data_IF_086784838757
#
_entry.id   IF_086784838757
#
_cell.length_a   1.000
_cell.length_b   1.000
_cell.length_c   1.000
_cell.angle_alpha   90.00
_cell.angle_beta   90.00
_cell.angle_gamma   90.00
#
_symmetry.space_group_name_H-M   'P 1'
#
loop_
_entity.id
_entity.type
_entity.pdbx_description
1 polymer ?
#
# COMPACT_ATOMS: atom_id res chain seq x y z
N UNK A 1 56.12 24.86 33.65
CA UNK A 1 55.10 23.75 34.60
C UNK A 1 53.94 23.59 33.97
N UNK A 2 53.53 22.51 33.77
CA UNK A 2 52.38 21.73 33.96
C UNK A 2 51.01 22.85 33.67
N UNK A 3 50.39 22.13 32.45
CA UNK A 3 49.43 20.90 32.80
C UNK A 3 48.43 20.53 31.48
N UNK A 4 48.67 19.43 31.19
CA UNK A 4 48.06 19.03 29.90
C UNK A 4 46.81 18.75 30.02
N UNK A 5 45.64 19.02 29.40
CA UNK A 5 44.04 18.50 29.57
C UNK A 5 43.90 17.34 27.96
N UNK A 6 43.00 16.71 28.38
CA UNK A 6 43.32 15.22 27.94
C UNK A 6 41.82 15.63 26.27
N UNK A 7 41.89 14.89 25.44
CA UNK A 7 41.61 14.51 24.34
C UNK A 7 40.13 13.52 25.15
N UNK A 8 39.23 13.69 24.68
CA UNK A 8 37.96 13.31 24.54
C UNK A 8 37.74 12.19 23.41
N UNK A 9 37.91 11.16 23.55
CA UNK A 9 37.31 10.23 22.93
C UNK A 9 35.76 10.22 22.86
N UNK A 10 35.13 10.26 22.06
CA UNK A 10 33.92 10.38 21.48
C UNK A 10 33.88 8.92 21.10
N UNK A 11 33.05 8.03 22.27
CA UNK A 11 32.55 6.30 21.66
C UNK A 11 31.36 6.43 20.94
N UNK A 12 31.80 5.91 19.69
CA UNK A 12 30.30 5.79 18.88
C UNK A 12 29.94 4.96 19.16
N UNK A 13 28.50 4.93 19.43
CA UNK A 13 27.52 3.84 19.70
C UNK A 13 27.13 3.35 18.51
N UNK A 14 27.15 2.06 18.24
CA UNK A 14 26.40 1.42 16.94
C UNK A 14 25.05 0.75 16.74
N UNK A 15 24.02 1.81 15.98
CA UNK A 15 22.71 1.51 16.15
C UNK A 15 22.45 -0.03 15.93
N UNK A 16 22.07 -0.68 16.41
CA UNK A 16 21.40 -1.97 16.04
C UNK A 16 20.55 -1.94 14.94
N UNK A 17 20.65 -2.50 14.16
CA UNK A 17 19.39 -2.37 13.02
C UNK A 17 18.70 -3.47 13.38
N UNK A 18 17.31 -3.77 14.32
CA UNK A 18 16.36 -4.58 14.24
C UNK A 18 15.65 -4.56 13.02
N UNK A 19 15.75 -5.32 11.68
CA UNK A 19 15.34 -6.29 11.01
C UNK A 19 14.08 -6.88 11.57
N UNK A 20 12.90 -6.72 11.44
CA UNK A 20 12.14 -7.46 12.08
C UNK A 20 11.42 -7.73 10.32
N UNK A 21 11.84 -8.95 9.90
CA UNK A 21 11.41 -9.80 8.69
C UNK A 21 10.17 -10.59 8.97
N UNK A 22 8.87 -10.01 8.57
CA UNK A 22 7.46 -10.97 8.74
C UNK A 22 7.54 -12.03 7.91
N UNK A 23 8.30 -12.97 8.29
CA UNK A 23 8.03 -14.39 6.92
C UNK A 23 6.33 -14.41 7.48
N UNK A 24 5.82 -14.87 5.70
CA UNK A 24 4.05 -15.90 6.31
C UNK A 24 4.88 -17.11 6.51
N UNK A 25 4.32 -17.82 7.65
CA UNK A 25 4.57 -19.48 7.46
C UNK A 25 3.68 -20.22 6.61
N UNK A 26 4.32 -20.95 5.19
CA UNK A 26 3.94 -21.25 4.43
C UNK A 26 3.27 -23.19 5.37
N UNK A 27 2.00 -23.46 4.72
CA UNK A 27 1.41 -24.35 5.72
C UNK A 27 1.91 -25.45 4.91
N UNK A 28 2.23 -26.51 5.44
CA UNK A 28 2.94 -27.91 4.98
C UNK A 28 1.58 -29.07 4.74
N UNK A 29 1.16 -28.94 3.41
CA UNK A 29 0.12 -29.25 2.44
C UNK A 29 0.85 -31.17 2.93
N UNK A 30 -0.10 -31.78 3.35
CA UNK A 30 -0.03 -33.64 3.25
C UNK A 30 -0.44 -33.74 1.39
N UNK A 31 -0.02 -34.81 1.62
CA UNK A 31 -0.48 -35.04 -0.24
C UNK A 31 -0.80 -36.26 0.30
N UNK A 32 -2.21 -36.65 -0.24
CA UNK A 32 -3.49 -37.49 -0.71
C UNK A 32 -3.28 -37.63 -1.90
N UNK A 33 -2.69 -38.23 -2.72
CA UNK A 33 -3.11 -38.92 -4.35
C UNK A 33 -4.23 -39.05 -4.16
N UNK A 34 -5.01 -38.54 -4.80
CA UNK A 34 -5.93 -38.98 -5.88
C UNK A 34 -6.42 -38.39 -7.22
N UNK A 35 -6.20 -39.15 -8.45
CA UNK A 35 -5.48 -38.94 -9.64
C UNK A 35 -7.37 -38.28 -9.79
N UNK A 36 -6.91 -37.38 -10.44
CA UNK A 36 -8.09 -36.30 -11.08
C UNK A 36 -7.86 -35.93 -12.52
N UNK A 37 -8.10 -36.20 -13.69
CA UNK A 37 -8.00 -36.13 -15.27
C UNK A 37 -7.60 -34.76 -15.40
N UNK A 38 -6.67 -34.19 -15.65
CA UNK A 38 -6.71 -33.13 -16.38
C UNK A 38 -7.48 -32.55 -17.21
N UNK A 39 -8.91 -32.12 -16.45
CA UNK A 39 -9.78 -31.40 -17.88
C UNK A 39 -8.83 -30.31 -17.68
N UNK A 40 -8.63 -30.05 -19.46
CA UNK A 40 -8.37 -28.97 -19.94
C UNK A 40 -9.64 -27.76 -19.94
N UNK A 41 -10.11 -27.19 -19.07
CA UNK A 41 -11.38 -26.18 -18.52
C UNK A 41 -10.59 -25.33 -19.37
N UNK A 42 -11.40 -24.71 -20.82
CA UNK A 42 -11.71 -23.72 -20.91
C UNK A 42 -12.69 -23.16 -20.40
N UNK A 43 -11.71 -22.34 -19.12
CA UNK A 43 -12.93 -21.43 -18.08
C UNK A 43 -13.28 -20.56 -18.98
N UNK A 44 -14.44 -20.65 -18.63
CA UNK A 44 -15.65 -18.97 -19.51
C UNK A 44 -15.55 -17.85 -19.09
N UNK A 45 -14.44 -16.95 -19.25
CA UNK A 45 -14.88 -15.68 -19.00
C UNK A 45 -14.82 -15.08 -17.82
N UNK A 46 -14.87 -15.77 -16.65
CA UNK A 46 -15.22 -14.86 -15.63
C UNK A 46 -13.88 -15.43 -14.69
N UNK A 47 -13.40 -14.15 -13.73
CA UNK A 47 -12.29 -13.97 -12.91
C UNK A 47 -13.00 -14.87 -11.38
N UNK A 48 -11.67 -14.93 -10.48
CA UNK A 48 -11.68 -15.80 -9.34
C UNK A 48 -13.04 -15.15 -8.64
N UNK A 49 -13.64 -16.19 -8.28
CA UNK A 49 -14.41 -15.59 -6.90
C UNK A 49 -13.93 -14.43 -5.82
N UNK A 50 -15.15 -13.78 -5.57
CA UNK A 50 -14.62 -12.33 -4.94
C UNK A 50 -13.84 -12.91 -3.26
N UNK A 51 -13.17 -11.96 -2.86
CA UNK A 51 -12.73 -12.67 -1.21
C UNK A 51 -12.47 -11.19 -0.75
N UNK A 52 -12.75 -11.69 0.43
CA UNK A 52 -13.14 -10.39 1.45
C UNK A 52 -11.70 -9.70 1.58
N UNK A 53 -11.57 -8.43 1.60
CA UNK A 53 -10.17 -7.11 2.02
C UNK A 53 -10.72 -7.16 3.54
N UNK A 54 -9.45 -6.90 3.93
CA UNK A 54 -9.75 -6.42 5.49
C UNK A 54 -8.07 -5.06 5.13
N UNK A 55 -8.89 -4.57 5.37
CA UNK A 55 -7.75 -2.88 5.70
C UNK A 55 -7.19 -2.59 6.79
N UNK A 56 -6.09 -2.47 7.64
CA UNK A 56 -5.43 -2.65 8.89
C UNK A 56 -5.29 -1.03 8.80
N UNK A 57 -5.69 -0.99 10.21
CA UNK A 57 -5.42 0.55 10.95
C UNK A 57 -3.24 0.46 10.81
N UNK A 58 -3.00 1.90 10.09
CA UNK A 58 -1.46 2.10 10.21
C UNK A 58 -1.42 3.71 10.80
N UNK A 59 -0.01 3.77 11.30
CA UNK A 59 0.61 4.88 11.71
C UNK A 59 2.09 5.24 10.45
N UNK A 60 1.32 6.63 9.96
CA UNK A 60 2.13 6.88 8.39
C UNK A 60 3.17 7.87 9.61
N UNK A 61 4.64 7.69 9.37
CA UNK A 61 5.90 8.26 10.13
C UNK A 61 5.53 9.72 9.48
N UNK A 62 6.28 10.58 10.41
CA UNK A 62 6.08 11.86 9.74
C UNK A 62 7.53 11.94 8.36
N UNK A 63 8.33 10.92 8.61
CA UNK A 63 10.21 10.80 7.60
C UNK A 63 8.96 10.07 6.45
N UNK A 64 7.73 9.58 6.44
CA UNK A 64 7.08 9.07 4.85
C UNK A 64 6.13 9.70 4.19
N UNK A 65 6.01 10.90 4.43
CA UNK A 65 5.00 11.67 3.85
C UNK A 65 5.02 13.37 4.43
N UNK A 66 4.27 14.45 3.90
CA UNK A 66 4.66 15.87 3.63
C UNK A 66 4.30 16.57 4.99
N UNK A 67 3.39 15.29 5.81
CA UNK A 67 3.11 15.73 7.07
C UNK A 67 3.69 16.51 8.08
N UNK A 68 5.02 16.30 8.09
CA UNK A 68 5.84 16.73 9.36
C UNK A 68 5.32 16.00 10.61
N UNK A 69 4.18 15.34 10.92
CA UNK A 69 4.23 14.48 12.06
C UNK A 69 3.52 13.18 11.80
N UNK A 70 3.54 12.96 12.40
CA UNK A 70 2.69 11.08 12.47
C UNK A 70 1.41 10.89 12.28
N UNK A 71 0.96 10.44 11.46
CA UNK A 71 -0.34 10.25 10.96
C UNK A 71 -1.05 8.94 11.53
N UNK A 72 -1.98 8.49 11.65
CA UNK A 72 -2.52 7.44 12.41
C UNK A 72 -3.66 7.20 11.25
N UNK A 73 -4.03 6.24 10.60
CA UNK A 73 -5.24 5.82 9.26
C UNK A 73 -5.89 5.14 9.98
N UNK A 74 -6.83 5.32 10.25
CA UNK A 74 -8.07 4.16 10.98
C UNK A 74 -9.02 3.80 9.80
N UNK A 75 -9.50 2.35 9.34
CA UNK A 75 -10.46 2.41 9.06
C UNK A 75 -11.81 1.95 9.87
N UNK A 76 -12.84 3.10 9.35
CA UNK A 76 -14.12 3.51 9.87
C UNK A 76 -14.92 2.50 9.62
N UNK A 77 -15.33 2.47 8.29
CA UNK A 77 -16.02 1.35 7.65
C UNK A 77 -15.27 0.10 6.68
N UNK A 78 -15.26 -0.99 6.25
CA UNK A 78 -14.03 -1.56 5.33
C UNK A 78 -15.27 -2.44 5.05
N UNK A 79 -15.71 -2.87 3.78
CA UNK A 79 -16.30 -3.78 2.81
C UNK A 79 -15.55 -4.06 1.45
N UNK A 80 -14.28 -4.15 2.12
CA UNK A 80 -13.42 -4.30 0.16
C UNK A 80 -13.46 -5.97 0.35
N UNK A 81 -13.34 -6.29 -1.14
CA UNK A 81 -13.07 -7.48 -2.03
C UNK A 81 -12.59 -7.44 -3.19
N UNK A 82 -11.40 -8.48 -3.23
CA UNK A 82 -10.90 -8.41 -4.77
C UNK A 82 -11.38 -9.37 -5.03
N UNK A 83 -11.02 -9.78 -6.37
CA UNK A 83 -10.65 -11.05 -7.52
C UNK A 83 -9.63 -11.12 -8.48
N UNK A 84 -8.71 -12.05 -8.44
CA UNK A 84 -7.88 -12.43 -9.58
C UNK A 84 -8.51 -12.36 -11.11
N UNK A 85 -8.39 -11.84 -11.89
CA UNK A 85 -8.95 -11.30 -13.59
C UNK A 85 -7.60 -11.89 -14.29
N UNK A 86 -6.32 -11.96 -13.91
CA UNK A 86 -5.25 -13.14 -14.71
C UNK A 86 -3.91 -13.36 -13.78
N UNK A 87 -3.91 -14.36 -14.49
CA UNK A 87 -2.54 -14.80 -13.52
C UNK A 87 -1.30 -15.07 -14.40
N UNK A 88 -0.36 -15.21 -13.73
CA UNK A 88 1.26 -15.73 -14.21
C UNK A 88 1.44 -16.95 -14.80
N UNK A 89 2.18 -17.61 -15.44
CA UNK A 89 2.09 -18.76 -15.94
C UNK A 89 2.29 -20.03 -14.25
N UNK A 90 3.01 -19.21 -13.35
CA UNK A 90 3.59 -19.79 -12.04
C UNK A 90 2.10 -19.72 -11.38
N UNK A 91 0.63 -19.41 -11.36
CA UNK A 91 -0.28 -19.44 -10.68
C UNK A 91 -0.73 -17.89 -10.23
N UNK A 92 0.97 -17.22 -9.93
CA UNK A 92 0.30 -15.95 -9.31
C UNK A 92 -0.68 -14.90 -9.59
N UNK A 93 -1.04 -13.93 -9.04
CA UNK A 93 -1.88 -13.10 -9.84
C UNK A 93 -1.19 -12.09 -10.44
N UNK A 94 -1.42 -11.72 -11.45
CA UNK A 94 -0.86 -10.49 -12.26
C UNK A 94 -1.75 -9.58 -12.44
N UNK A 95 -2.95 -9.70 -12.24
CA UNK A 95 -4.19 -8.33 -12.20
C UNK A 95 -5.11 -8.42 -11.04
N UNK A 96 -5.19 -8.17 -10.46
CA UNK A 96 -6.55 -8.49 -9.49
C UNK A 96 -7.72 -7.04 -9.64
N UNK A 97 -8.62 -7.21 -9.58
CA UNK A 97 -9.87 -6.21 -9.15
C UNK A 97 -10.36 -6.18 -7.99
N UNK A 98 -10.40 -4.75 -7.25
CA UNK A 98 -10.66 -4.50 -5.93
C UNK A 98 -12.30 -3.63 -5.86
N UNK A 99 -13.27 -3.89 -5.15
CA UNK A 99 -14.31 -3.31 -5.07
C UNK A 99 -14.46 -3.19 -3.69
N UNK A 100 -15.68 -1.87 -3.34
CA UNK A 100 -16.34 -2.15 -2.08
C UNK A 100 -16.15 -0.74 -1.61
N UNK A 101 -17.13 -0.55 -0.19
CA UNK A 101 -16.59 0.45 0.73
C UNK A 101 -15.26 0.23 1.28
N UNK A 102 -14.94 1.71 1.45
CA UNK A 102 -13.39 2.22 2.41
C UNK A 102 -13.75 3.54 2.70
N UNK A 103 -14.00 3.74 4.30
CA UNK A 103 -14.03 5.12 4.75
C UNK A 103 -12.66 5.21 5.81
N UNK A 104 -12.30 6.09 5.52
CA UNK A 104 -10.62 6.29 6.99
C UNK A 104 -10.74 7.41 7.65
N UNK A 105 -10.44 7.39 8.99
CA UNK A 105 -9.92 8.92 9.21
C UNK A 105 -8.66 8.81 9.32
N UNK A 106 -8.05 10.22 9.32
CA UNK A 106 -6.79 10.24 8.87
C UNK A 106 -6.82 11.27 10.35
N UNK A 107 -5.81 11.11 11.22
CA UNK A 107 -5.75 11.86 12.63
C UNK A 107 -3.76 12.21 13.02
N UNK A 108 -3.66 13.66 12.88
CA UNK A 108 -2.56 13.89 13.08
C UNK A 108 -2.37 13.58 14.87
N UNK A 109 -1.05 12.65 15.25
CA UNK A 109 -0.10 12.21 16.33
C UNK A 109 -0.88 13.62 17.56
N UNK A 110 -0.11 14.10 16.35
CA UNK A 110 0.55 15.59 17.34
C UNK A 110 -0.66 16.49 18.35
N UNK A 111 -2.18 16.75 17.07
CA UNK A 111 -2.63 17.88 17.12
C UNK A 111 -3.79 17.26 17.67
N UNK A 112 -4.22 15.93 17.51
CA UNK A 112 -5.56 15.37 17.67
C UNK A 112 -6.53 15.77 16.17
N UNK A 113 -6.08 16.99 15.48
CA UNK A 113 -7.16 17.04 13.94
C UNK A 113 -7.24 15.53 13.38
N UNK A 114 -8.58 15.81 13.09
CA UNK A 114 -8.44 14.74 12.33
C UNK A 114 -9.71 14.99 11.09
N UNK A 115 -9.33 14.08 10.12
CA UNK A 115 -10.35 14.29 8.71
C UNK A 115 -10.76 12.87 8.21
N UNK A 116 -12.00 12.52 7.24
CA UNK A 116 -12.18 11.49 7.40
C UNK A 116 -12.83 11.66 5.99
N UNK A 117 -12.23 10.71 4.92
CA UNK A 117 -12.77 10.31 3.45
C UNK A 117 -13.10 8.96 3.19
N UNK A 118 -13.97 9.20 2.51
CA UNK A 118 -14.87 8.27 1.81
C UNK A 118 -13.37 7.49 0.56
N UNK A 119 -13.09 6.55 0.47
CA UNK A 119 -12.24 5.92 -0.35
C UNK A 119 -13.39 4.19 -1.48
N UNK A 120 -14.27 4.63 -0.83
CA UNK A 120 -15.32 3.48 -1.66
C UNK A 120 -14.91 3.56 -3.50
N UNK A 121 -14.21 2.16 -3.61
CA UNK A 121 -13.78 2.41 -5.46
C UNK A 121 -13.82 1.21 -6.15
N UNK A 122 -13.70 1.42 -7.21
CA UNK A 122 -13.50 -0.02 -8.03
C UNK A 122 -12.48 -0.11 -8.85
N UNK A 123 -11.14 -0.68 -8.66
CA UNK A 123 -9.97 -0.28 -8.94
C UNK A 123 -9.28 -1.67 -9.20
N UNK A 124 -8.09 -1.67 -10.46
CA UNK A 124 -7.70 -2.40 -10.82
C UNK A 124 -6.44 -2.37 -9.93
N UNK A 125 -5.57 -3.74 -9.41
CA UNK A 125 -4.14 -3.37 -8.95
C UNK A 125 -3.42 -4.65 -9.78
N UNK A 126 -2.14 -3.85 -10.29
CA UNK A 126 -1.38 -4.65 -11.08
C UNK A 126 -0.08 -5.36 -10.79
N UNK A 127 0.63 -6.46 -10.80
CA UNK A 127 1.89 -6.91 -10.24
C UNK A 127 2.66 -7.49 -11.54
N UNK A 128 4.07 -6.87 -10.75
CA UNK A 128 4.92 -7.66 -11.46
C UNK A 128 4.84 -9.35 -11.59
N UNK A 129 5.92 -10.04 -12.29
CA UNK A 129 5.95 -11.56 -12.11
C UNK A 129 6.83 -12.14 -11.05
N UNK A 130 7.68 -11.05 -10.30
CA UNK A 130 8.06 -11.42 -8.94
C UNK A 130 7.37 -10.95 -7.32
N UNK A 131 5.86 -10.96 -8.15
CA UNK A 131 4.28 -10.31 -7.49
C UNK A 131 4.33 -9.18 -6.86
N UNK A 132 5.65 -7.99 -6.84
CA UNK A 132 5.76 -7.11 -6.19
C UNK A 132 4.14 -5.88 -6.64
N UNK A 133 3.37 -5.25 -6.22
CA UNK A 133 2.48 -3.83 -6.66
C UNK A 133 3.70 -3.12 -8.09
N UNK A 134 2.96 -3.20 -9.24
CA UNK A 134 3.28 -2.53 -10.41
C UNK A 134 2.56 -1.37 -10.32
N UNK A 135 1.07 -1.97 -10.68
CA UNK A 135 -0.14 -0.07 -10.37
C UNK A 135 -1.03 -0.42 -9.63
N UNK A 136 -1.98 0.89 -9.43
CA UNK A 136 -2.94 0.52 -8.85
C UNK A 136 -3.90 1.85 -10.12
N UNK A 137 -5.36 1.56 -10.44
CA UNK A 137 -5.54 2.21 -10.88
C UNK A 137 -7.05 2.30 -10.65
N UNK A 138 -7.56 3.59 -10.57
CA UNK A 138 -9.59 3.57 -10.88
C UNK A 138 -10.20 3.59 -11.67
N UNK A 139 -11.18 2.70 -11.64
CA UNK A 139 -12.33 2.89 -12.71
C UNK A 139 -12.97 3.51 -12.20
N UNK A 140 -13.31 3.39 -10.57
CA UNK A 140 -14.87 4.52 -10.24
C UNK A 140 -14.11 4.34 -8.75
N UNK A 141 -14.12 5.64 -7.92
CA UNK A 141 -14.13 5.99 -6.43
C UNK A 141 -12.74 6.54 -6.85
N UNK A 142 -12.64 6.92 -5.39
CA UNK A 142 -11.24 7.44 -4.65
C UNK A 142 -10.43 6.45 -4.33
N UNK A 143 -9.18 6.35 -4.12
CA UNK A 143 -8.08 5.66 -3.13
C UNK A 143 -6.99 6.42 -2.73
N UNK A 144 -6.49 5.87 -1.52
CA UNK A 144 -5.59 6.37 -0.47
C UNK A 144 -4.08 6.41 -0.80
N UNK A 145 -2.95 7.00 -1.32
CA UNK A 145 -1.47 6.21 -1.33
C UNK A 145 -0.41 7.17 -0.41
N UNK A 146 0.30 7.02 0.17
CA UNK A 146 1.36 7.51 0.45
C UNK A 146 2.48 7.78 -1.02
N UNK A 147 3.42 8.63 -0.44
CA UNK A 147 4.29 9.15 -1.57
C UNK A 147 5.92 9.26 -0.67
N UNK A 148 6.72 8.39 -0.37
CA UNK A 148 8.31 7.93 -0.27
C UNK A 148 8.53 9.11 -0.34
N UNK A 149 9.67 9.45 -0.20
CA UNK A 149 10.60 10.32 -0.36
C UNK A 149 11.82 10.15 -1.86
N UNK A 150 11.64 11.01 -2.68
CA UNK A 150 12.32 10.67 -4.01
C UNK A 150 10.89 10.50 -5.17
N UNK A 151 9.85 10.58 -4.92
CA UNK A 151 8.43 9.86 -5.94
C UNK A 151 8.04 11.30 -6.34
N UNK A 152 7.23 10.99 -7.40
CA UNK A 152 6.68 12.44 -8.02
C UNK A 152 4.72 12.37 -7.87
N UNK A 153 4.25 13.29 -7.20
CA UNK A 153 5.29 14.35 -6.15
C UNK A 153 6.54 13.81 -5.44
N UNK A 154 7.45 13.92 -4.74
CA UNK A 154 8.75 14.07 -3.92
C UNK A 154 8.11 13.25 -2.54
N UNK A 155 6.97 13.49 -1.95
CA UNK A 155 6.42 12.91 -0.67
C UNK A 155 5.06 13.46 -0.60
N UNK A 156 4.38 12.68 0.25
CA UNK A 156 3.03 12.86 0.65
C UNK A 156 1.95 11.87 1.05
N UNK A 157 0.44 12.45 1.88
CA UNK A 157 -0.40 11.27 1.94
C UNK A 157 -1.34 11.67 1.05
N UNK A 158 -1.80 11.58 0.05
CA UNK A 158 -3.14 11.70 -0.88
C UNK A 158 -4.19 10.73 -1.19
N UNK A 159 -5.18 11.50 -0.97
CA UNK A 159 -6.57 10.87 -1.75
C UNK A 159 -6.67 11.49 -3.06
N UNK A 160 -6.34 10.36 -3.59
CA UNK A 160 -6.54 10.19 -5.62
C UNK A 160 -7.90 10.07 -6.02
N UNK A 161 -8.28 10.82 -6.75
CA UNK A 161 -9.95 10.30 -7.49
C UNK A 161 -9.85 10.27 -9.04
N UNK A 162 -11.18 10.35 -9.54
CA UNK A 162 -11.00 10.07 -11.33
C UNK A 162 -11.20 8.97 -11.88
N UNK A 163 -11.67 8.67 -12.91
CA UNK A 163 -11.32 7.43 -13.76
C UNK A 163 -10.65 7.51 -13.96
N UNK A 164 -9.54 6.40 -14.00
CA UNK A 164 -8.15 6.32 -14.59
C UNK A 164 -6.81 6.74 -14.36
N UNK A 165 -7.21 7.74 -12.70
CA UNK A 165 -6.10 7.80 -11.83
C UNK A 165 -5.83 6.50 -11.65
N UNK A 166 -3.95 6.79 -11.18
CA UNK A 166 -3.27 5.50 -11.07
C UNK A 166 -2.16 6.09 -10.62
N UNK A 167 -1.68 5.32 -9.54
CA UNK A 167 -0.36 4.89 -9.02
C UNK A 167 0.52 3.80 -9.59
N UNK A 168 2.01 3.87 -9.54
CA UNK A 168 2.70 3.48 -10.53
C UNK A 168 3.60 3.49 -8.80
N UNK A 169 3.95 2.05 -9.08
CA UNK A 169 5.07 1.64 -7.49
C UNK A 169 6.47 1.03 -8.15
N UNK A 170 7.40 2.17 -8.04
CA UNK A 170 8.65 1.78 -8.85
C UNK A 170 9.48 0.70 -7.77
N UNK A 171 10.97 0.49 -8.73
CA UNK A 171 10.91 -1.03 -8.03
C UNK A 171 12.40 -0.81 -6.72
N UNK A 172 12.65 0.61 -7.05
CA UNK A 172 12.87 1.45 -6.10
C UNK A 172 12.51 1.87 -4.66
N UNK A 173 10.99 1.91 -4.85
CA UNK A 173 10.24 2.15 -3.69
C UNK A 173 9.54 3.29 -3.96
N UNK A 174 9.87 4.49 -4.88
CA UNK A 174 9.75 5.80 -4.84
C UNK A 174 8.51 5.28 -5.75
N UNK A 175 7.32 6.58 -5.66
CA UNK A 175 5.46 6.13 -6.60
C UNK A 175 5.87 7.59 -7.28
N UNK A 176 5.37 7.48 -8.46
CA UNK A 176 4.50 8.44 -9.38
C UNK A 176 2.42 8.23 -9.32
N UNK A 177 2.11 9.11 -9.49
CA UNK A 177 0.31 8.96 -10.18
C UNK A 177 -0.09 9.65 -11.53
N UNK A 178 -0.23 9.70 -12.24
CA UNK A 178 -1.39 9.98 -13.20
C UNK A 178 -2.83 10.18 -12.50
N UNK A 179 -3.34 11.44 -13.33
CA UNK A 179 -4.44 11.85 -12.92
C UNK A 179 -5.72 11.59 -13.93
N UNK A 180 -6.71 10.76 -14.05
CA UNK A 180 -7.24 10.46 -15.11
C UNK A 180 -8.43 11.41 -15.30
N UNK A 181 -9.35 11.04 -15.82
CA UNK A 181 -10.44 11.84 -15.75
C UNK A 181 -11.19 12.56 -14.88
N UNK A 182 -11.46 13.63 -14.73
CA UNK A 182 -12.05 14.70 -13.50
C UNK A 182 -10.65 14.15 -12.64
N UNK A 183 -9.86 13.83 -12.96
CA UNK A 183 -9.00 13.52 -11.52
C UNK A 183 -8.56 14.51 -10.46
N UNK A 184 -8.64 14.06 -9.14
CA UNK A 184 -8.45 14.94 -8.00
C UNK A 184 -7.51 14.55 -7.47
N UNK A 185 -6.16 15.01 -6.60
CA UNK A 185 -5.71 14.79 -6.01
C UNK A 185 -5.53 15.80 -4.43
N UNK A 186 -5.91 15.03 -3.28
CA UNK A 186 -6.13 16.02 -2.22
C UNK A 186 -4.59 15.43 -0.95
N UNK A 187 -3.97 16.19 -0.93
CA UNK A 187 -3.01 16.26 0.12
C UNK A 187 -3.74 16.53 1.38
N UNK A 188 -3.94 15.11 1.76
CA UNK A 188 -4.37 14.82 3.35
C UNK A 188 -3.67 15.79 4.66
N UNK A 189 -2.59 16.21 4.47
CA UNK A 189 -1.73 16.31 5.13
C UNK A 189 -2.28 18.18 5.85
N UNK A 190 -2.86 19.12 4.49
CA UNK A 190 -2.86 20.38 4.29
C UNK A 190 -4.93 20.26 5.27
N UNK A 191 -5.21 19.05 5.95
CA UNK A 191 -6.60 19.50 6.01
C UNK A 191 -6.48 18.79 7.80
N UNK A 192 -5.21 18.65 8.24
CA UNK A 192 -5.18 17.86 9.80
C UNK A 192 -4.08 18.60 10.32
N UNK A 193 -3.06 19.46 9.49
CA UNK A 193 -2.00 20.32 10.37
C UNK A 193 -2.72 21.40 11.33
#
# INVERSE_FOLDING_TARGET
>A
MNTARPLLRSLATPLAAVALLAAPAAPAALATGHGGAHDGGHGSGHGSPWTPYRTEEVVVPAARSTCGFDVRITPLRDEEEYRTTSTWPDGTPRTQLFRGALVESYTNLATGASVVRDLSATAVFTYRPDGSPASLTSVHGAFGTTMPPGSTPDTGLYVLGGHGTSVTFETDGTRSFHLGRHGTAEDVCDAID
#
